data_IF_179677339990
#
_entry.id   IF_179677339990
#
_cell.length_a   1.000
_cell.length_b   1.000
_cell.length_c   1.000
_cell.angle_alpha   90.00
_cell.angle_beta   90.00
_cell.angle_gamma   90.00
#
_symmetry.space_group_name_H-M   'P 1'
#
loop_
_entity.id
_entity.type
_entity.pdbx_description
1 polymer ?
#
# COMPACT_ATOMS: atom_id res chain seq x y z
N UNK A 1 13.68 20.86 3.90
CA UNK A 1 14.58 20.65 2.78
C UNK A 1 13.63 19.58 2.08
N UNK A 2 12.95 20.00 0.39
CA UNK A 2 12.55 19.18 -0.22
C UNK A 2 13.06 17.57 -0.80
N UNK A 3 11.35 16.65 -0.57
CA UNK A 3 11.99 15.23 -0.50
C UNK A 3 12.45 15.09 -2.21
N UNK A 4 13.67 14.16 -1.63
CA UNK A 4 14.78 13.77 -3.19
C UNK A 4 13.93 12.97 -4.31
N UNK A 5 12.94 12.63 -3.85
CA UNK A 5 11.82 11.72 -4.83
C UNK A 5 10.44 11.97 -4.12
N UNK A 6 9.31 11.91 -4.39
CA UNK A 6 8.02 10.95 -3.96
C UNK A 6 7.45 9.75 -4.29
N UNK A 7 6.53 9.50 -3.55
CA UNK A 7 5.91 8.33 -3.73
C UNK A 7 4.54 8.44 -3.85
N UNK A 8 3.50 7.72 -4.16
CA UNK A 8 2.31 7.42 -4.58
C UNK A 8 1.78 8.00 -2.87
N UNK A 9 2.39 6.65 -1.97
CA UNK A 9 2.34 6.74 -0.55
C UNK A 9 2.11 8.71 0.26
N UNK A 10 3.27 9.07 -0.10
CA UNK A 10 3.87 10.29 0.12
C UNK A 10 2.79 11.40 -0.31
N UNK A 11 2.48 11.27 -1.46
CA UNK A 11 1.15 11.98 -2.06
C UNK A 11 0.12 12.20 -1.50
N UNK A 12 -0.29 10.57 -1.41
CA UNK A 12 -2.03 10.49 -0.54
C UNK A 12 -2.05 10.88 0.84
N UNK A 13 -0.91 10.80 1.41
CA UNK A 13 -0.39 11.48 2.70
C UNK A 13 -1.02 13.01 2.52
N UNK A 14 0.05 13.49 1.83
CA UNK A 14 -0.45 14.97 1.81
C UNK A 14 -1.77 15.71 1.21
N UNK A 15 -1.95 14.85 0.42
CA UNK A 15 -3.63 15.23 0.12
C UNK A 15 -4.79 14.66 1.26
N UNK A 16 -4.26 13.58 2.05
CA UNK A 16 -5.38 13.16 3.30
C UNK A 16 -5.12 14.24 4.55
N UNK A 17 -3.65 14.36 4.74
CA UNK A 17 -3.36 15.40 5.53
C UNK A 17 -2.09 16.06 5.41
N UNK A 18 -1.93 17.65 4.73
CA UNK A 18 -0.67 17.69 4.83
C UNK A 18 0.95 18.33 5.99
N UNK A 19 -0.05 17.81 7.37
CA UNK A 19 0.69 18.05 8.67
C UNK A 19 1.40 16.33 8.08
N UNK A 20 0.39 15.64 8.52
CA UNK A 20 1.25 14.22 8.87
C UNK A 20 2.54 13.58 7.33
N UNK A 21 1.85 14.32 6.07
CA UNK A 21 3.00 14.32 5.46
C UNK A 21 4.48 14.94 6.02
N UNK A 22 3.90 16.16 6.22
CA UNK A 22 5.06 17.14 6.80
C UNK A 22 5.94 16.44 7.73
N UNK A 23 5.30 16.04 9.26
CA UNK A 23 6.16 14.71 9.89
C UNK A 23 6.95 14.13 9.80
N UNK A 24 5.98 12.91 8.37
CA UNK A 24 6.56 11.70 7.93
C UNK A 24 7.92 12.22 6.88
N UNK A 25 7.76 12.45 6.08
CA UNK A 25 8.32 13.11 4.56
C UNK A 25 9.50 14.26 5.00
N UNK A 26 8.95 15.39 5.34
CA UNK A 26 9.90 16.87 5.59
C UNK A 26 10.74 16.37 6.92
N UNK A 27 9.96 16.53 7.87
CA UNK A 27 11.10 15.93 8.93
C UNK A 27 11.28 15.13 9.57
N UNK A 28 10.84 13.62 8.78
CA UNK A 28 10.99 12.58 8.88
C UNK A 28 11.48 12.05 10.45
N UNK A 29 10.40 12.72 10.65
CA UNK A 29 9.77 11.65 12.46
C UNK A 29 9.80 10.13 12.31
N UNK A 30 10.55 9.37 12.69
CA UNK A 30 10.19 8.05 12.65
C UNK A 30 9.25 7.16 13.81
N UNK A 31 8.00 6.79 13.81
CA UNK A 31 7.09 5.89 14.86
C UNK A 31 7.19 4.55 14.47
N UNK A 32 7.10 3.28 15.43
CA UNK A 32 7.39 2.18 15.50
C UNK A 32 6.03 1.46 15.42
N UNK A 33 5.02 2.44 16.08
CA UNK A 33 3.54 2.07 15.70
C UNK A 33 2.94 1.71 14.36
N UNK A 34 2.37 0.79 14.27
CA UNK A 34 2.01 0.18 13.32
C UNK A 34 0.21 -0.60 12.89
N UNK A 35 -0.70 -0.11 12.30
CA UNK A 35 -1.83 -0.32 12.63
C UNK A 35 -2.07 -1.84 12.32
N UNK A 36 -2.85 -2.65 13.09
CA UNK A 36 -3.05 -4.16 12.67
C UNK A 36 -2.98 -4.37 11.20
N UNK A 37 -3.93 -3.80 10.58
CA UNK A 37 -4.30 -3.73 9.40
C UNK A 37 -3.36 -3.46 8.12
N UNK A 38 -2.54 -3.26 8.58
CA UNK A 38 -0.96 -2.81 7.70
C UNK A 38 -0.02 -3.76 7.94
N UNK A 39 0.10 -4.04 9.10
CA UNK A 39 0.77 -5.05 9.51
C UNK A 39 0.56 -6.44 8.92
N UNK A 40 -1.10 -7.27 8.77
CA UNK A 40 -1.85 -7.85 8.53
C UNK A 40 -1.46 -8.37 7.15
N UNK A 41 -1.37 -6.88 6.29
CA UNK A 41 -1.27 -6.37 4.82
C UNK A 41 0.50 -6.63 4.13
N UNK A 42 0.83 -6.12 5.16
CA UNK A 42 2.15 -6.49 4.85
C UNK A 42 3.00 -7.97 5.00
N UNK A 43 2.38 -8.94 5.72
CA UNK A 43 2.49 -10.04 5.92
C UNK A 43 1.99 -11.04 4.70
N UNK A 44 0.77 -10.87 4.26
CA UNK A 44 -0.16 -11.20 2.94
C UNK A 44 0.91 -11.11 2.29
N UNK A 45 1.45 -9.43 1.97
CA UNK A 45 2.46 -9.30 0.52
C UNK A 45 4.05 -10.28 0.42
N UNK A 46 4.28 -10.07 1.79
CA UNK A 46 5.77 -11.00 1.80
C UNK A 46 5.40 -12.35 1.75
N UNK A 47 4.19 -12.94 1.96
CA UNK A 47 3.77 -14.56 1.84
C UNK A 47 3.73 -14.54 -0.03
N UNK A 48 3.06 -13.74 -0.42
CA UNK A 48 2.82 -14.12 -2.04
C UNK A 48 3.83 -13.74 -2.67
N UNK A 49 5.01 -13.23 -2.24
CA UNK A 49 6.43 -12.88 -2.76
C UNK A 49 7.20 -14.39 -2.45
N UNK A 50 6.95 -14.70 -1.24
CA UNK A 50 7.52 -16.05 -0.99
C UNK A 50 7.09 -17.08 -2.39
N UNK A 51 6.08 -17.20 -2.06
CA UNK A 51 5.11 -18.26 -3.10
C UNK A 51 6.21 -17.97 -4.46
N UNK A 52 5.87 -16.81 -5.08
CA UNK A 52 6.52 -16.55 -6.78
C UNK A 52 8.23 -16.52 -6.65
N UNK A 53 8.78 -16.39 -5.95
CA UNK A 53 10.46 -16.43 -5.09
C UNK A 53 10.55 -18.02 -5.37
N UNK A 54 9.96 -18.74 -5.27
CA UNK A 54 9.97 -20.29 -4.78
C UNK A 54 9.78 -20.71 -5.53
N UNK A 55 8.18 -20.38 -6.32
CA UNK A 55 8.24 -20.94 -7.89
C UNK A 55 9.60 -20.92 -8.89
N UNK A 56 9.71 -19.35 -9.16
CA UNK A 56 11.25 -19.08 -9.64
C UNK A 56 12.37 -20.11 -9.52
N UNK A 57 12.31 -20.50 -8.02
CA UNK A 57 13.75 -21.56 -7.62
C UNK A 57 13.19 -22.99 -8.24
N UNK A 58 12.19 -23.35 -8.62
CA UNK A 58 11.68 -24.50 -9.21
C UNK A 58 10.92 -25.64 -8.30
N UNK A 59 10.22 -24.74 -6.75
CA UNK A 59 9.96 -25.38 -5.81
C UNK A 59 8.42 -24.85 -6.05
N UNK A 60 7.24 -26.01 -6.07
CA UNK A 60 6.42 -25.62 -5.89
C UNK A 60 5.74 -26.16 -4.76
N UNK A 61 4.71 -24.64 -4.25
CA UNK A 61 4.59 -25.13 -2.58
C UNK A 61 3.39 -25.80 -2.48
N UNK A 62 3.11 -26.60 -1.18
CA UNK A 62 1.16 -26.69 -1.21
C UNK A 62 1.33 -25.56 -0.62
N UNK A 63 -0.41 -25.71 -0.40
CA UNK A 63 -0.92 -24.65 0.91
C UNK A 63 -0.71 -24.45 1.86
N UNK A 64 -0.60 -26.01 2.18
CA UNK A 64 -0.08 -26.12 3.95
C UNK A 64 1.65 -25.16 4.02
N UNK A 65 2.41 -25.26 3.30
CA UNK A 65 3.68 -24.31 3.43
C UNK A 65 3.50 -23.32 3.48
N UNK A 66 2.35 -22.65 2.56
CA UNK A 66 2.57 -21.00 2.74
C UNK A 66 1.82 -21.09 3.70
N UNK A 67 1.10 -21.31 4.03
CA UNK A 67 0.22 -21.53 5.66
C UNK A 67 1.36 -20.94 6.93
N UNK A 68 1.95 -22.34 6.93
CA UNK A 68 3.09 -22.27 7.83
C UNK A 68 3.97 -21.24 7.52
N UNK A 69 4.28 -20.54 6.53
CA UNK A 69 4.90 -19.39 6.11
C UNK A 69 4.90 -18.45 6.97
N UNK A 70 2.92 -18.08 6.45
CA UNK A 70 2.63 -16.98 7.20
C UNK A 70 2.72 -16.87 8.70
N UNK A 71 2.16 -18.45 9.05
CA UNK A 71 2.04 -17.87 10.80
C UNK A 71 3.70 -17.62 11.35
N UNK A 72 5.04 -18.16 10.68
CA UNK A 72 6.47 -17.99 10.81
C UNK A 72 6.20 -16.72 10.89
N UNK A 73 6.62 -15.97 9.56
CA UNK A 73 6.27 -14.48 9.30
C UNK A 73 5.14 -13.74 10.86
N UNK A 74 4.11 -14.72 10.74
CA UNK A 74 2.95 -13.54 11.79
C UNK A 74 3.68 -13.52 13.48
N UNK A 75 4.67 -14.51 13.44
CA UNK A 75 4.57 -15.03 14.94
C UNK A 75 5.97 -14.06 15.00
N UNK A 76 7.17 -14.35 14.16
CA UNK A 76 8.52 -13.59 14.20
C UNK A 76 8.38 -11.79 13.88
N UNK A 77 7.74 -11.49 13.03
CA UNK A 77 7.08 -10.21 13.14
C UNK A 77 6.53 -8.94 14.08
N UNK A 78 5.66 -9.98 14.81
CA UNK A 78 4.93 -9.48 15.85
C UNK A 78 5.66 -8.64 16.83
N UNK A 79 5.15 -7.42 16.81
CA UNK A 79 6.01 -6.19 18.12
C UNK A 79 4.80 -5.59 19.13
N UNK A 80 5.08 -5.19 20.08
CA UNK A 80 4.22 -4.16 21.46
C UNK A 80 3.44 -2.98 20.73
N UNK A 81 4.45 -2.51 19.41
CA UNK A 81 3.76 -1.66 18.82
C UNK A 81 2.80 -1.66 17.71
N UNK A 82 2.33 -3.32 17.50
CA UNK A 82 1.16 -3.13 16.56
C UNK A 82 -0.12 -2.65 17.28
N UNK A 83 -0.53 -1.78 16.74
CA UNK A 83 -2.35 -0.70 17.14
C UNK A 83 -3.64 -2.02 16.37
N UNK A 84 -4.35 -1.56 17.57
CA UNK A 84 -5.69 -2.16 17.45
C UNK A 84 -6.61 -1.25 17.56
N UNK A 85 -7.01 -0.15 16.43
CA UNK A 85 -8.07 1.19 16.66
C UNK A 85 -9.14 0.08 16.55
N UNK A 86 -10.08 0.40 17.61
CA UNK A 86 -11.61 0.00 17.99
C UNK A 86 -11.89 0.90 18.56
N UNK A 87 -12.93 1.93 18.28
CA UNK A 87 -14.00 2.37 19.26
C UNK A 87 -14.76 2.56 19.99
N UNK A 88 -14.69 0.88 20.45
CA UNK A 88 -15.42 0.41 21.34
C UNK A 88 -14.50 0.12 22.46
N UNK A 89 -13.22 0.16 21.99
CA UNK A 89 -12.10 -0.04 22.95
C UNK A 89 -10.73 0.69 23.40
N UNK A 90 -10.87 1.42 23.94
CA UNK A 90 -9.88 2.46 24.26
C UNK A 90 -8.35 1.95 24.89
N UNK A 91 -7.25 2.14 24.54
CA UNK A 91 -6.11 1.49 25.69
C UNK A 91 -5.91 1.79 26.78
N UNK A 92 -6.32 2.53 27.20
CA UNK A 92 -6.42 2.67 28.58
C UNK A 92 -7.10 1.42 29.36
N UNK A 93 -7.53 0.77 28.88
CA UNK A 93 -8.60 -0.49 29.14
C UNK A 93 -7.65 -1.77 28.56
N UNK A 94 -6.84 -1.55 27.99
CA UNK A 94 -6.30 -2.78 27.35
C UNK A 94 -5.98 -3.81 28.76
N UNK A 95 -5.10 -3.29 29.55
CA UNK A 95 -5.16 -4.59 30.49
C UNK A 95 -6.62 -5.06 31.45
N UNK A 96 -7.62 -4.42 31.41
CA UNK A 96 -8.92 -4.93 31.64
C UNK A 96 -9.26 -5.80 30.34
N UNK A 97 -8.93 -5.47 29.31
CA UNK A 97 -9.57 -5.83 28.02
C UNK A 97 -8.66 -6.89 27.43
N UNK A 98 -7.62 -7.53 27.67
CA UNK A 98 -6.75 -8.65 27.58
C UNK A 98 -7.56 -9.86 26.04
N UNK A 99 -8.90 -9.79 26.67
CA UNK A 99 -9.35 -11.31 25.89
C UNK A 99 -9.79 -10.69 24.96
N UNK A 100 -9.99 -9.32 24.60
CA UNK A 100 -10.79 -8.96 23.40
C UNK A 100 -9.45 -8.27 22.76
N UNK A 101 -8.85 -7.54 23.23
CA UNK A 101 -7.47 -7.23 22.14
C UNK A 101 -6.80 -8.75 21.46
N UNK A 102 -6.77 -9.59 22.04
CA UNK A 102 -6.80 -10.82 21.77
C UNK A 102 -7.16 -11.32 20.68
N UNK A 103 -8.77 -11.70 20.81
CA UNK A 103 -9.60 -11.88 19.75
C UNK A 103 -9.69 -11.02 18.50
N UNK A 104 -9.31 -9.66 18.64
CA UNK A 104 -8.92 -8.74 17.34
C UNK A 104 -8.11 -9.23 16.61
N UNK A 105 -6.79 -9.39 17.48
CA UNK A 105 -5.36 -10.20 16.89
C UNK A 105 -5.57 -11.37 16.09
N UNK A 106 -6.17 -12.06 16.34
CA UNK A 106 -6.20 -13.01 16.06
C UNK A 106 -8.00 -13.18 14.53
N UNK A 107 -8.11 -12.21 14.71
CA UNK A 107 -9.46 -12.18 13.61
C UNK A 107 -8.26 -11.08 12.45
N UNK A 108 -7.65 -10.47 12.57
CA UNK A 108 -6.76 -10.19 11.44
C UNK A 108 -5.50 -11.45 11.01
N UNK A 109 -5.39 -12.11 12.07
CA UNK A 109 -4.59 -13.06 11.62
C UNK A 109 -5.52 -13.90 10.77
N UNK A 110 -6.44 -14.47 11.03
CA UNK A 110 -7.14 -15.44 9.98
C UNK A 110 -8.23 -14.51 8.43
N UNK A 111 -7.97 -13.04 9.11
CA UNK A 111 -7.95 -12.91 8.09
C UNK A 111 -7.13 -12.95 6.40
N UNK A 112 -6.11 -12.65 7.14
CA UNK A 112 -4.39 -12.62 6.55
C UNK A 112 -4.82 -14.35 5.45
N UNK A 113 -4.75 -15.28 6.87
CA UNK A 113 -5.18 -16.53 6.25
C UNK A 113 -6.39 -16.76 4.76
N UNK A 114 -7.25 -15.90 5.03
CA UNK A 114 -8.51 -16.23 4.27
C UNK A 114 -7.82 -15.27 2.80
N UNK A 115 -6.86 -14.64 3.07
CA UNK A 115 -6.25 -13.61 1.84
C UNK A 115 -6.23 -14.18 0.84
N UNK A 116 -4.95 -15.28 1.68
CA UNK A 116 -3.86 -16.58 1.01
C UNK A 116 -4.92 -17.53 0.49
N UNK A 117 -5.46 -17.78 1.32
CA UNK A 117 -6.66 -19.16 0.47
C UNK A 117 -7.28 -18.06 -0.65
N UNK A 118 -7.57 -17.40 -0.90
CA UNK A 118 -8.68 -16.99 -2.05
C UNK A 118 -7.31 -16.62 -2.85
N UNK A 119 -6.05 -16.17 -2.66
CA UNK A 119 -5.05 -16.14 -3.76
C UNK A 119 -4.58 -17.27 -4.35
N UNK A 120 -4.54 -18.24 -3.33
CA UNK A 120 -4.12 -20.07 -3.77
C UNK A 120 -5.26 -20.18 -5.03
N UNK A 121 -6.32 -20.04 -4.53
CA UNK A 121 -7.22 -20.76 -4.86
C UNK A 121 -7.77 -19.81 -6.35
N UNK A 122 -6.68 -18.78 -6.71
CA UNK A 122 -7.13 -18.11 -8.11
C UNK A 122 -5.50 -18.12 -8.66
N UNK A 123 -4.59 -18.52 -8.68
CA UNK A 123 -3.40 -18.70 -9.04
C UNK A 123 -2.71 -19.87 -9.36
N UNK A 124 -3.14 -20.66 -8.26
CA UNK A 124 -2.56 -22.37 -8.30
C UNK A 124 -2.68 -22.76 -9.34
N UNK A 125 -1.48 -23.21 -10.41
CA UNK A 125 -0.41 -24.02 -9.91
C UNK A 125 0.82 -22.64 -9.89
N UNK A 126 0.63 -21.17 -10.09
CA UNK A 126 0.87 -20.01 -10.06
C UNK A 126 2.25 -20.12 -11.06
N UNK A 127 2.02 -20.49 -12.86
CA UNK A 127 2.08 -20.90 -13.55
C UNK A 127 2.37 -19.01 -14.24
N UNK A 128 1.65 -18.06 -14.16
CA UNK A 128 1.68 -16.94 -14.66
C UNK A 128 3.38 -16.45 -14.79
N UNK A 129 3.85 -16.09 -16.12
CA UNK A 129 4.87 -15.43 -16.54
C UNK A 129 5.37 -13.93 -15.91
N UNK A 130 6.04 -13.77 -14.55
CA UNK A 130 5.96 -13.29 -14.40
C UNK A 130 7.36 -12.75 -14.06
N UNK A 131 7.40 -11.36 -14.28
CA UNK A 131 8.08 -10.26 -14.74
C UNK A 131 9.87 -10.16 -13.79
N UNK A 132 8.75 -9.64 -12.51
CA UNK A 132 9.18 -9.27 -11.10
C UNK A 132 7.94 -9.19 -10.38
N UNK A 133 8.43 -9.50 -8.74
CA UNK A 133 7.78 -9.19 -7.76
C UNK A 133 8.21 -7.96 -6.98
N UNK A 134 7.53 -7.00 -6.07
CA UNK A 134 8.11 -5.93 -6.05
C UNK A 134 8.91 -5.07 -6.11
N UNK A 135 8.61 -4.73 -7.85
CA UNK A 135 9.21 -4.20 -8.28
C UNK A 135 9.80 -2.38 -8.33
N UNK A 136 10.59 -2.43 -8.01
CA UNK A 136 11.13 -0.71 -7.74
C UNK A 136 11.20 -0.44 -8.95
N UNK A 137 10.42 0.79 -8.84
CA UNK A 137 10.06 1.87 -10.33
C UNK A 137 10.22 3.01 -9.66
N UNK A 138 11.72 3.66 -10.46
CA UNK A 138 12.87 5.00 -10.01
C UNK A 138 12.35 5.73 -11.62
N UNK A 139 11.81 6.83 -11.63
CA UNK A 139 11.25 7.35 -12.99
C UNK A 139 11.34 8.81 -12.66
N UNK A 140 11.59 9.68 -13.68
CA UNK A 140 10.94 11.12 -13.73
C UNK A 140 9.38 11.45 -14.42
N UNK A 141 8.71 12.33 -13.88
CA UNK A 141 7.26 12.50 -14.07
C UNK A 141 7.50 13.80 -14.44
N UNK A 142 6.78 14.39 -15.28
CA UNK A 142 6.42 15.22 -15.95
C UNK A 142 7.96 15.83 -17.12
N UNK A 143 7.75 17.17 -17.52
CA UNK A 143 8.91 17.41 -18.52
C UNK A 143 10.18 17.97 -17.06
N UNK A 144 10.18 18.07 -16.07
CA UNK A 144 10.99 18.51 -14.98
C UNK A 144 12.25 17.23 -14.54
N UNK A 145 12.73 17.30 -14.88
CA UNK A 145 13.87 16.31 -14.44
C UNK A 145 13.96 16.36 -12.96
N UNK A 146 13.06 17.19 -12.08
CA UNK A 146 13.28 17.29 -10.77
C UNK A 146 12.19 16.75 -10.12
N UNK A 147 11.36 15.83 -10.35
CA UNK A 147 10.11 15.18 -10.29
C UNK A 147 10.33 13.85 -10.00
N UNK A 148 11.37 13.70 -9.44
CA UNK A 148 11.91 11.42 -9.32
C UNK A 148 10.26 11.05 -8.45
N UNK A 149 9.82 10.25 -8.81
CA UNK A 149 8.99 9.30 -8.34
C UNK A 149 9.75 7.93 -7.97
N UNK A 150 9.22 7.63 -6.88
CA UNK A 150 9.92 5.79 -6.28
C UNK A 150 8.55 5.47 -5.81
N UNK A 151 8.84 3.86 -5.90
CA UNK A 151 7.35 3.22 -5.65
C UNK A 151 7.86 1.76 -5.90
N UNK A 152 7.01 0.74 -5.39
CA UNK A 152 6.85 -0.95 -5.33
C UNK A 152 5.86 -1.09 -6.50
N UNK A 153 5.92 -2.09 -7.06
CA UNK A 153 4.82 -2.44 -7.71
C UNK A 153 5.05 -4.38 -7.26
N UNK A 154 4.04 -4.37 -6.90
CA UNK A 154 3.41 -6.05 -6.02
C UNK A 154 4.31 -6.65 -6.66
N UNK A 155 3.29 -7.31 -8.23
CA UNK A 155 3.76 -7.94 -9.07
C UNK A 155 3.61 -7.66 -10.77
N UNK A 156 4.87 -7.45 -11.70
CA UNK A 156 4.56 -7.67 -13.26
C UNK A 156 4.56 -8.85 -14.17
N UNK A 157 3.51 -9.23 -14.61
CA UNK A 157 3.88 -9.97 -15.66
C UNK A 157 4.14 -9.40 -16.97
N UNK A 158 4.64 -10.13 -18.17
CA UNK A 158 4.98 -9.64 -19.41
C UNK A 158 4.95 -10.92 -20.52
N UNK A 159 4.10 -11.27 -21.12
CA UNK A 159 4.17 -12.07 -22.41
C UNK A 159 5.16 -11.62 -23.83
N UNK A 160 5.18 -12.83 -24.28
CA UNK A 160 6.19 -12.53 -25.41
C UNK A 160 6.04 -11.90 -26.41
N UNK A 161 4.89 -11.03 -26.32
CA UNK A 161 3.82 -10.35 -27.16
C UNK A 161 4.85 -8.49 -26.87
N UNK A 162 4.94 -8.42 -25.56
CA UNK A 162 4.95 -7.34 -25.25
C UNK A 162 4.12 -6.58 -24.30
N UNK A 163 2.46 -7.70 -23.83
CA UNK A 163 1.32 -7.24 -22.93
C UNK A 163 2.10 -7.82 -21.40
N UNK A 164 1.94 -6.30 -21.01
CA UNK A 164 2.20 -5.89 -19.49
C UNK A 164 1.30 -6.57 -18.21
N UNK A 165 1.19 -6.50 -17.34
CA UNK A 165 0.06 -6.33 -16.40
C UNK A 165 0.85 -6.22 -14.77
N UNK A 166 -0.02 -4.93 -14.72
CA UNK A 166 0.29 -4.27 -13.35
C UNK A 166 -0.59 -4.74 -12.26
N UNK A 167 0.01 -5.97 -11.16
CA UNK A 167 -0.84 -6.32 -10.01
C UNK A 167 -0.59 -5.64 -9.04
N UNK A 168 -1.70 -5.20 -8.21
CA UNK A 168 -1.99 -4.72 -7.05
C UNK A 168 -2.75 -5.65 -5.94
N UNK A 169 -1.95 -6.12 -4.82
CA UNK A 169 -2.58 -7.04 -3.79
C UNK A 169 -3.55 -5.88 -2.84
N UNK A 170 -4.86 -5.75 -2.45
CA UNK A 170 -5.42 -5.45 -1.46
C UNK A 170 -5.91 -6.18 -0.44
N UNK A 171 -5.56 -6.06 0.76
CA UNK A 171 -6.11 -6.72 2.42
C UNK A 171 -7.40 -6.26 2.68
N UNK A 172 -7.80 -4.90 2.25
CA UNK A 172 -9.18 -4.08 2.61
C UNK A 172 -10.22 -4.80 2.04
N UNK A 173 -11.31 -4.70 2.95
CA UNK A 173 -13.10 -5.43 3.08
C UNK A 173 -13.19 -4.71 1.46
N UNK A 174 -13.05 -3.32 1.23
CA UNK A 174 -14.21 -2.92 0.28
C UNK A 174 -13.57 -2.78 -1.14
N UNK A 175 -13.58 -3.66 -2.40
CA UNK A 175 -13.27 -3.74 -3.21
C UNK A 175 -13.89 -2.33 -4.27
N UNK A 176 -13.14 -1.79 -5.28
CA UNK A 176 -13.53 -0.64 -6.19
C UNK A 176 -14.44 -1.33 -6.93
N UNK A 177 -15.65 -0.11 -7.27
CA UNK A 177 -16.43 -0.17 -8.17
C UNK A 177 -15.08 0.03 -9.62
N UNK A 178 -15.84 0.11 -10.31
CA UNK A 178 -15.05 0.35 -12.20
C UNK A 178 -14.89 1.82 -12.18
N UNK A 179 -15.30 2.61 -11.70
CA UNK A 179 -15.27 4.27 -11.95
C UNK A 179 -14.15 4.31 -10.72
N UNK A 180 -14.06 3.63 -10.11
CA UNK A 180 -12.69 3.81 -8.59
C UNK A 180 -11.61 3.52 -9.24
N UNK A 181 -11.63 2.11 -10.19
CA UNK A 181 -10.58 1.93 -10.63
C UNK A 181 -10.12 2.47 -11.37
N UNK A 182 -10.67 2.88 -12.86
CA UNK A 182 -10.55 3.58 -13.53
C UNK A 182 -9.99 5.25 -13.55
N UNK A 183 -10.17 5.58 -12.43
CA UNK A 183 -9.86 7.23 -11.72
C UNK A 183 -8.40 6.58 -10.28
N UNK A 184 -8.24 5.08 -10.32
CA UNK A 184 -6.87 4.92 -9.49
C UNK A 184 -5.50 5.71 -9.99
N UNK A 185 -4.86 6.24 -9.09
CA UNK A 185 -3.74 7.03 -9.69
C UNK A 185 -2.25 6.23 -9.27
N UNK A 186 -2.34 5.11 -8.55
CA UNK A 186 -1.57 4.60 -7.85
C UNK A 186 -0.55 3.60 -9.25
N UNK A 187 -1.90 2.45 -9.67
CA UNK A 187 -1.35 2.21 -10.83
C UNK A 187 -1.50 2.96 -11.93
N UNK A 188 -1.84 3.82 -12.21
CA UNK A 188 -2.02 4.48 -13.33
C UNK A 188 -0.29 5.71 -13.34
N UNK A 189 0.12 5.80 -11.94
CA UNK A 189 1.20 6.10 -12.03
C UNK A 189 2.33 5.07 -12.13
N UNK A 190 2.39 3.78 -12.13
CA UNK A 190 2.72 2.34 -12.28
C UNK A 190 3.17 2.25 -13.70
N UNK A 191 2.07 2.57 -14.23
CA UNK A 191 1.82 2.45 -16.22
C UNK A 191 2.84 3.39 -16.33
N UNK A 192 2.74 4.77 -15.73
CA UNK A 192 3.64 5.98 -16.68
C UNK A 192 5.07 5.44 -16.49
N UNK A 193 5.26 5.12 -15.10
CA UNK A 193 6.79 4.56 -15.11
C UNK A 193 7.20 3.56 -15.46
N UNK A 194 6.49 2.40 -16.03
CA UNK A 194 6.49 1.14 -16.73
C UNK A 194 6.49 1.67 -18.22
N UNK A 195 6.25 2.50 -18.73
CA UNK A 195 6.29 3.36 -20.02
C UNK A 195 7.36 3.95 -20.29
N UNK A 196 7.87 4.68 -19.03
CA UNK A 196 9.18 5.79 -19.24
C UNK A 196 10.22 4.89 -19.12
N UNK A 197 10.37 3.79 -18.53
CA UNK A 197 11.55 2.43 -18.12
C UNK A 197 11.83 1.34 -18.97
N UNK A 198 10.83 1.25 -19.66
CA UNK A 198 10.48 -0.17 -20.85
C UNK A 198 10.27 0.18 -21.96
N UNK A 199 11.12 -0.96 -23.22
CA UNK A 199 10.53 -0.36 -24.28
C UNK A 199 9.84 -1.42 -25.04
N UNK A 200 9.16 -1.46 -26.05
CA UNK A 200 8.40 -2.44 -26.79
C UNK A 200 6.94 -2.44 -25.42
N UNK A 201 6.51 -1.73 -25.11
CA UNK A 201 5.69 -2.04 -24.73
C UNK A 201 3.84 -1.82 -25.97
N UNK A 202 3.52 -3.17 -25.62
CA UNK A 202 2.11 -3.40 -26.82
C UNK A 202 1.01 -3.04 -25.69
N UNK A 203 0.86 -3.74 -24.58
CA UNK A 203 -0.50 -3.17 -24.11
C UNK A 203 -0.60 -2.84 -22.71
N UNK A 204 -0.79 -2.55 -21.96
CA UNK A 204 -0.70 -2.68 -20.31
C UNK A 204 -2.61 -2.73 -19.73
N UNK A 205 -2.59 -3.90 -18.90
CA UNK A 205 -3.32 -4.17 -17.92
C UNK A 205 -3.16 -3.96 -16.30
N UNK A 206 -4.16 -3.35 -16.32
CA UNK A 206 -4.28 -2.29 -14.55
C UNK A 206 -4.84 -3.81 -13.52
N UNK A 207 -4.48 -4.49 -12.48
CA UNK A 207 -4.99 -5.66 -11.76
C UNK A 207 -5.06 -5.12 -10.43
N UNK A 208 -6.39 -5.25 -9.80
CA UNK A 208 -6.55 -5.53 -8.05
C UNK A 208 -6.69 -6.87 -7.70
N UNK A 209 -6.19 -7.09 -7.18
CA UNK A 209 -6.92 -8.17 -6.56
C UNK A 209 -7.40 -7.77 -5.17
N UNK A 210 -8.65 -8.09 -4.82
CA UNK A 210 -9.40 -7.80 -3.58
C UNK A 210 -8.96 -8.84 -2.71
N UNK A 211 -8.44 -9.30 -2.36
CA UNK A 211 -8.41 -10.47 -1.47
C UNK A 211 -9.21 -11.33 -0.45
N UNK A 212 -9.56 -10.37 -0.06
CA UNK A 212 -11.31 -10.69 1.13
C UNK A 212 -12.24 -11.07 0.42
N UNK A 213 -12.16 -10.68 -1.07
CA UNK A 213 -13.79 -10.49 -1.67
C UNK A 213 -14.19 -12.46 -2.26
N UNK A 214 -15.30 -12.24 -2.61
CA UNK A 214 -15.63 -13.62 -2.57
C UNK A 214 -14.73 -13.92 -4.23
N UNK A 215 -14.73 -15.02 -5.08
CA UNK A 215 -13.98 -15.35 -6.18
C UNK A 215 -14.42 -14.43 -7.56
N UNK A 216 -15.55 -13.95 -7.33
CA UNK A 216 -16.36 -13.49 -8.49
C UNK A 216 -16.12 -11.80 -8.68
N UNK A 217 -15.72 -11.46 -6.76
CA UNK A 217 -15.43 -10.07 -7.08
C UNK A 217 -14.03 -9.89 -6.38
N UNK A 218 -13.51 -10.51 -6.92
CA UNK A 218 -11.68 -10.57 -6.37
C UNK A 218 -10.91 -9.78 -6.81
N UNK A 219 -11.16 -9.50 -8.49
CA UNK A 219 -10.21 -9.24 -9.81
C UNK A 219 -11.01 -7.72 -10.09
N UNK A 220 -10.60 -6.60 -9.78
CA UNK A 220 -11.36 -5.47 -10.86
C UNK A 220 -10.24 -5.39 -11.80
N UNK A 221 -10.28 -4.51 -12.72
CA UNK A 221 -9.70 -4.63 -14.24
C UNK A 221 -9.50 -3.07 -14.40
N UNK A 222 -8.18 -2.28 -15.03
CA UNK A 222 -8.63 -1.35 -15.97
C UNK A 222 -7.35 -1.28 -17.29
N UNK A 223 -7.70 -0.10 -17.93
CA UNK A 223 -6.54 -0.09 -18.81
C UNK A 223 -6.63 1.17 -18.89
N UNK A 224 -5.62 1.85 -18.95
CA UNK A 224 -5.66 3.96 -19.32
C UNK A 224 -5.43 3.97 -20.92
N UNK A 225 -5.84 5.23 -21.18
CA UNK A 225 -5.95 5.91 -22.05
C UNK A 225 -4.31 6.95 -22.53
N UNK A 226 -3.86 7.37 -23.22
CA UNK A 226 -2.98 8.10 -23.09
C UNK A 226 -3.57 9.44 -22.59
N UNK A 227 -4.53 9.93 -22.88
CA UNK A 227 -5.30 10.81 -21.97
C UNK A 227 -5.62 10.99 -20.70
N UNK A 228 -5.82 9.35 -20.28
CA UNK A 228 -5.89 9.57 -18.66
C UNK A 228 -4.27 9.21 -18.38
N UNK A 229 -3.91 9.23 -18.68
CA UNK A 229 -2.08 9.27 -18.19
C UNK A 229 -1.93 10.48 -18.26
N UNK A 230 -1.94 11.25 -19.13
CA UNK A 230 -1.76 12.53 -18.86
C UNK A 230 -2.16 13.04 -18.14
N UNK A 231 -3.49 13.21 -17.64
CA UNK A 231 -4.45 13.65 -16.39
C UNK A 231 -4.01 13.32 -15.02
N UNK A 232 -3.53 11.92 -15.05
CA UNK A 232 -2.60 11.24 -13.87
C UNK A 232 -1.26 12.14 -13.66
N UNK A 233 -0.33 12.00 -14.96
CA UNK A 233 0.93 13.42 -14.90
C UNK A 233 0.68 14.40 -14.79
N UNK A 234 -0.54 14.93 -15.15
CA UNK A 234 -0.66 16.61 -14.54
C UNK A 234 -1.37 16.75 -13.11
N UNK A 235 -1.74 16.08 -12.66
CA UNK A 235 -2.68 15.97 -11.17
C UNK A 235 -1.08 15.52 -9.84
N UNK A 236 -0.23 14.92 -10.37
CA UNK A 236 0.49 14.32 -9.72
C UNK A 236 1.76 15.49 -10.14
N UNK A 237 1.57 16.34 -11.09
CA UNK A 237 3.51 17.23 -10.92
C UNK A 237 2.22 18.65 -10.43
N UNK A 238 0.92 18.75 -10.35
CA UNK A 238 0.00 19.75 -9.62
C UNK A 238 0.39 19.22 -8.14
N UNK A 239 0.56 18.39 -7.71
CA UNK A 239 0.66 18.21 -6.08
C UNK A 239 2.07 18.28 -6.02
N UNK A 240 3.27 18.15 -6.55
CA UNK A 240 4.79 17.95 -6.02
C UNK A 240 4.75 19.62 -6.39
N UNK A 241 4.30 20.51 -7.48
CA UNK A 241 4.62 21.94 -7.57
C UNK A 241 3.64 22.47 -6.02
N UNK A 242 2.87 22.45 -5.81
CA UNK A 242 2.07 22.22 -4.45
C UNK A 242 2.67 22.77 -3.29
N UNK A 243 3.08 21.52 -2.97
CA UNK A 243 4.34 21.04 -1.74
C UNK A 243 4.96 21.89 -1.92
N UNK A 244 5.94 22.06 -3.15
CA UNK A 244 7.94 22.67 -3.08
C UNK A 244 7.21 23.99 -2.68
N UNK A 245 6.38 25.13 -4.03
CA UNK A 245 6.19 26.48 -3.35
C UNK A 245 5.66 26.11 -1.97
N UNK A 246 5.15 25.50 -1.22
CA UNK A 246 4.90 25.08 0.02
C UNK A 246 5.70 25.83 0.85
N UNK A 247 6.89 24.98 0.54
CA UNK A 247 8.27 24.68 0.98
C UNK A 247 9.31 25.82 1.09
N UNK A 248 9.47 26.32 -0.19
CA UNK A 248 10.03 27.49 -0.68
C UNK A 248 9.81 28.86 -0.18
N UNK A 249 7.95 29.21 0.40
CA UNK A 249 7.34 29.65 1.00
C UNK A 249 7.63 29.95 2.72
N UNK A 250 7.73 28.87 3.37
CA UNK A 250 8.00 28.50 4.21
C UNK A 250 6.74 28.29 5.15
N UNK A 251 5.74 28.02 3.87
CA UNK A 251 4.36 28.00 4.43
C UNK A 251 3.87 26.77 5.34
N UNK A 252 2.89 27.03 6.51
CA UNK A 252 2.35 25.96 6.98
C UNK A 252 1.68 24.73 6.45
N UNK A 253 2.27 23.54 6.76
CA UNK A 253 1.57 22.09 6.70
C UNK A 253 -0.08 21.64 7.36
N UNK A 254 -0.87 22.54 7.03
CA UNK A 254 -2.43 22.28 8.09
C UNK A 254 -2.75 21.03 8.34
N UNK A 255 -3.06 20.89 9.74
CA UNK A 255 -3.51 19.48 9.84
C UNK A 255 -5.40 19.43 9.69
N UNK A 256 -5.33 18.49 9.26
CA UNK A 256 -6.87 18.28 8.58
C UNK A 256 -7.14 16.93 9.67
N UNK A 257 -8.01 17.39 10.58
CA UNK A 257 -8.64 16.69 11.24
C UNK A 257 -9.98 15.83 10.70
N UNK A 258 -9.71 14.87 11.18
CA UNK A 258 -10.95 13.38 10.46
C UNK A 258 -10.94 12.21 11.08
N UNK A 259 -11.75 11.50 11.19
CA UNK A 259 -11.81 9.99 11.75
C UNK A 259 -10.57 9.11 11.58
N UNK A 260 -9.66 9.63 10.68
CA UNK A 260 -8.24 8.84 10.37
C UNK A 260 -7.18 9.43 11.78
N UNK A 261 -7.50 10.47 11.93
CA UNK A 261 -6.62 11.04 13.35
C UNK A 261 -6.49 9.83 14.16
N UNK A 262 -7.40 8.84 14.39
CA UNK A 262 -7.95 7.67 15.29
C UNK A 262 -5.81 7.00 15.33
N UNK A 263 -6.05 6.94 13.61
CA UNK A 263 -4.85 5.94 13.50
C UNK A 263 -3.78 6.43 13.26
N UNK A 264 -3.53 8.04 13.47
CA UNK A 264 -2.14 8.84 12.83
C UNK A 264 -1.21 8.47 14.77
N UNK A 265 -0.25 8.57 14.00
CA UNK A 265 0.75 8.15 15.02
C UNK A 265 1.87 9.68 15.74
N UNK A 266 0.70 10.44 15.20
CA UNK A 266 1.81 12.06 15.32
C UNK A 266 0.73 12.90 16.07
N UNK A 267 0.37 12.45 16.95
CA UNK A 267 -0.62 13.06 17.97
C UNK A 267 0.15 14.29 18.69
N UNK A 268 1.22 13.70 19.13
CA UNK A 268 2.06 14.73 20.21
C UNK A 268 2.57 15.87 19.43
N UNK A 269 2.99 15.42 18.23
CA UNK A 269 3.47 16.70 17.32
C UNK A 269 2.29 17.62 16.09
N UNK A 270 1.05 17.11 16.70
CA UNK A 270 0.23 17.64 15.86
C UNK A 270 -0.41 18.43 16.73
N UNK A 271 -0.47 19.83 15.95
CA UNK A 271 -0.87 21.22 16.28
C UNK A 271 -2.62 21.31 17.00
N UNK A 272 -3.14 20.30 16.29
CA UNK A 272 -4.79 20.56 16.16
C UNK A 272 -5.12 19.08 17.61
N UNK A 273 -4.29 18.15 17.93
CA UNK A 273 -4.19 17.32 18.60
C UNK A 273 -3.60 17.36 20.12
N UNK A 274 -4.58 16.97 21.65
CA UNK A 274 -3.69 17.05 22.71
C UNK A 274 -3.41 15.63 23.04
N UNK A 275 -2.69 15.91 24.17
CA UNK A 275 -2.02 14.25 24.48
C UNK A 275 -1.64 13.94 23.39
N UNK A 276 -1.92 12.45 23.76
CA UNK A 276 -1.26 11.14 23.51
C UNK A 276 -2.57 9.98 22.52
N UNK A 277 -2.38 10.11 21.53
CA UNK A 277 -3.21 9.22 20.70
C UNK A 277 -4.09 7.87 21.66
N UNK A 278 -5.41 7.92 22.20
CA UNK A 278 -5.50 7.20 22.73
C UNK A 278 -6.00 5.91 22.24
N UNK A 279 -5.92 5.81 21.15
CA UNK A 279 -6.06 4.39 20.27
C UNK A 279 -4.83 3.51 20.09
N UNK A 280 -3.45 4.63 20.33
CA UNK A 280 -2.69 3.35 19.89
C UNK A 280 -1.77 3.01 21.50
N UNK A 281 -0.90 2.08 21.23
CA UNK A 281 -0.47 1.43 22.74
C UNK A 281 0.48 3.08 22.86
N UNK A 282 0.58 2.68 24.05
CA UNK A 282 1.44 3.94 25.00
C UNK A 282 2.95 3.13 25.56
#
# INVERSE_FOLDING_TARGET
MTPEYFSYSSLQSYQKCPAQFQFRYIKRIFKDEEGIEAFMGKRVHETIEYIYDQKKSGVNLSFDKIIQYHHSLWENKWHGSVAIVNRNILPVDREKNIPLWKKYAAFYFRTGEKCLTNFFSLNHPFDENVYANEYEMDFLIGNNSDYRIKGFVDRLDVDEKGNWIIHDYKTGKRPYNQKEADQDMQLGLYQIGLEKTKKNINDVLLVWHFLQQSKENILVYSKRSESDLEKITKKIVNLIDEIRLKLLKNEKFVAKKSMLCNWCYFWQECPVQEGSNPYLPT
#
